data_IF_898591467256
#
_entry.id   IF_898591467256
#
_cell.length_a   1.000
_cell.length_b   1.000
_cell.length_c   1.000
_cell.angle_alpha   90.00
_cell.angle_beta   90.00
_cell.angle_gamma   90.00
#
_symmetry.space_group_name_H-M   'P 1'
#
loop_
_entity.id
_entity.type
_entity.pdbx_description
1 polymer ?
#
# COMPACT_ATOMS: atom_id res chain seq x y z
N UNK A 1 -11.87 5.55 -15.55
CA UNK A 1 -10.54 5.15 -14.61
C UNK A 1 -9.68 6.64 -15.01
N UNK A 2 -9.46 7.30 -13.18
CA UNK A 2 -9.06 8.16 -12.96
C UNK A 2 -7.46 8.24 -13.06
N UNK A 3 -7.45 8.93 -13.83
CA UNK A 3 -5.29 9.40 -13.73
C UNK A 3 -4.72 9.90 -12.12
N UNK A 4 -4.00 9.73 -12.01
CA UNK A 4 -3.74 9.97 -10.84
C UNK A 4 -3.39 11.63 -11.00
N UNK A 5 -3.11 12.51 -10.11
CA UNK A 5 -3.06 13.92 -9.94
C UNK A 5 -1.56 14.27 -10.83
N UNK A 6 -1.94 15.38 -11.48
CA UNK A 6 0.07 15.28 -12.39
C UNK A 6 1.10 15.72 -11.53
N UNK A 7 0.61 16.31 -10.15
CA UNK A 7 1.62 16.83 -9.51
C UNK A 7 1.75 15.62 -7.80
N UNK A 8 1.30 14.74 -8.22
CA UNK A 8 1.60 13.99 -7.51
C UNK A 8 3.06 13.21 -6.49
N UNK A 9 3.71 13.70 -5.43
CA UNK A 9 4.99 12.86 -5.22
C UNK A 9 4.37 11.48 -4.94
N UNK A 10 4.72 10.62 -5.48
CA UNK A 10 4.12 9.59 -4.72
C UNK A 10 5.10 8.48 -3.91
N UNK A 11 6.55 9.05 -3.93
CA UNK A 11 7.32 9.00 -2.66
C UNK A 11 6.69 9.92 -0.84
N UNK A 12 6.29 10.77 -1.15
CA UNK A 12 5.65 11.16 0.29
C UNK A 12 4.67 10.45 0.36
N UNK A 13 4.66 10.11 1.60
CA UNK A 13 3.69 9.44 2.19
C UNK A 13 2.86 10.14 3.52
N UNK A 14 2.73 11.38 3.50
CA UNK A 14 1.73 12.17 4.30
C UNK A 14 0.17 10.88 4.98
N UNK A 15 0.01 11.78 6.29
CA UNK A 15 -1.45 11.18 6.59
C UNK A 15 -2.33 10.96 5.76
N UNK A 16 -2.88 9.85 6.10
CA UNK A 16 -4.54 9.84 5.26
C UNK A 16 -4.88 10.10 5.86
N UNK A 17 -5.83 11.39 5.27
CA UNK A 17 -7.19 12.05 5.63
C UNK A 17 -7.77 11.05 5.91
N UNK A 18 -8.12 10.94 7.52
CA UNK A 18 -8.92 10.61 8.36
C UNK A 18 -10.19 11.37 8.73
N UNK A 19 -11.60 11.04 8.85
CA UNK A 19 -12.27 11.72 9.93
C UNK A 19 -12.33 11.46 10.99
N UNK A 20 -12.07 12.41 12.14
CA UNK A 20 -11.91 11.81 13.81
C UNK A 20 -12.44 10.52 13.90
N UNK A 21 -13.46 10.03 13.56
CA UNK A 21 -14.15 8.69 13.72
C UNK A 21 -13.18 7.69 13.28
N UNK A 22 -12.72 7.83 11.83
CA UNK A 22 -12.28 6.90 11.20
C UNK A 22 -11.02 6.84 12.11
N UNK A 23 -9.99 7.65 12.10
CA UNK A 23 -8.69 7.47 12.95
C UNK A 23 -9.04 6.85 14.13
N UNK A 24 -9.70 7.78 14.94
CA UNK A 24 -9.81 6.58 16.90
C UNK A 24 -11.02 5.29 16.28
N UNK A 25 -11.80 5.13 15.46
CA UNK A 25 -11.74 3.38 15.16
C UNK A 25 -10.66 2.57 14.73
N UNK A 26 -9.75 3.57 13.85
CA UNK A 26 -8.42 2.58 13.10
C UNK A 26 -7.48 2.31 14.66
N UNK A 27 -7.33 3.16 15.41
CA UNK A 27 -6.59 3.04 16.45
C UNK A 27 -6.77 2.23 17.27
N UNK A 28 -8.50 1.61 17.49
CA UNK A 28 -9.38 0.79 18.81
C UNK A 28 -8.92 -0.20 18.01
N UNK A 29 -9.46 -0.63 16.79
CA UNK A 29 -9.24 -2.15 15.64
C UNK A 29 -7.68 -2.53 15.29
N UNK A 30 -6.86 -1.98 15.53
CA UNK A 30 -5.35 -2.15 15.27
C UNK A 30 -4.84 -2.76 17.04
N UNK A 31 -5.60 -1.98 17.92
CA UNK A 31 -5.30 -2.52 19.86
C UNK A 31 -5.53 -2.93 19.88
N UNK A 32 -6.91 -3.62 19.38
CA UNK A 32 -7.99 -4.75 20.29
C UNK A 32 -8.54 -5.50 19.55
N UNK A 33 -8.50 -5.57 18.14
CA UNK A 33 -8.68 -6.29 16.99
C UNK A 33 -10.16 -5.80 16.32
N UNK A 34 -10.88 -6.43 15.22
CA UNK A 34 -11.91 -5.77 14.61
C UNK A 34 -13.05 -6.20 15.91
N UNK A 35 -12.86 -7.89 16.61
CA UNK A 35 -14.04 -8.65 17.53
C UNK A 35 -13.75 -8.08 18.48
N UNK A 36 -12.94 -7.24 18.96
CA UNK A 36 -12.43 -6.89 20.32
C UNK A 36 -12.82 -5.23 20.71
N UNK A 37 -13.24 -4.86 19.53
CA UNK A 37 -13.83 -3.47 19.45
C UNK A 37 -14.75 -3.26 19.49
N UNK A 38 -15.77 -2.62 20.33
CA UNK A 38 -17.07 -2.06 20.22
C UNK A 38 -17.35 -0.76 19.80
N UNK A 39 -18.55 -0.27 19.28
CA UNK A 39 -19.38 0.77 19.03
C UNK A 39 -18.88 1.67 19.77
N UNK A 40 -19.74 1.28 21.26
CA UNK A 40 -19.36 2.30 22.99
C UNK A 40 -17.81 2.57 22.37
N UNK A 41 -16.98 1.92 22.48
CA UNK A 41 -15.39 2.02 22.57
C UNK A 41 -15.23 2.92 21.74
N UNK A 42 -15.36 2.79 20.81
CA UNK A 42 -14.99 4.22 19.06
C UNK A 42 -15.85 5.59 19.34
N UNK A 43 -17.16 5.50 20.01
CA UNK A 43 -17.71 6.44 20.21
C UNK A 43 -17.34 7.08 21.60
N UNK A 44 -16.84 6.62 22.73
CA UNK A 44 -16.01 7.10 23.57
C UNK A 44 -14.86 8.14 23.17
N UNK A 45 -14.09 7.31 22.45
CA UNK A 45 -12.37 7.53 22.22
C UNK A 45 -12.42 8.92 21.36
N UNK A 46 -14.08 9.09 20.66
CA UNK A 46 -13.89 9.98 19.62
C UNK A 46 -14.62 11.49 20.49
N UNK A 47 -15.33 11.16 21.85
CA UNK A 47 -16.03 11.82 22.36
C UNK A 47 -17.38 12.25 21.97
N UNK A 48 -18.20 11.20 21.51
CA UNK A 48 -19.73 11.44 20.76
C UNK A 48 -20.43 10.47 21.57
N UNK A 49 -21.48 10.90 21.08
CA UNK A 49 -22.98 9.84 21.94
C UNK A 49 -23.07 8.73 20.69
N UNK A 50 -23.42 7.75 21.12
CA UNK A 50 -23.54 5.85 19.52
C UNK A 50 -24.64 6.93 18.96
N UNK A 51 -25.71 7.06 19.10
CA UNK A 51 -26.35 7.78 18.53
C UNK A 51 -26.09 8.37 17.34
N UNK A 52 -25.06 9.74 17.52
CA UNK A 52 -24.76 10.77 16.50
C UNK A 52 -23.01 9.88 16.09
N UNK A 53 -22.71 8.55 16.58
CA UNK A 53 -21.46 8.10 15.32
C UNK A 53 -22.55 7.02 14.54
N UNK A 54 -23.82 6.53 15.11
CA UNK A 54 -24.66 5.91 14.00
C UNK A 54 -25.03 6.70 12.68
N UNK A 55 -24.96 8.12 13.20
CA UNK A 55 -25.72 8.82 12.06
C UNK A 55 -24.49 8.96 11.14
N UNK A 56 -23.34 8.60 11.03
CA UNK A 56 -22.13 8.50 10.57
C UNK A 56 -22.00 7.56 9.37
N UNK A 57 -22.02 6.34 10.21
CA UNK A 57 -22.08 4.74 9.84
C UNK A 57 -23.13 3.89 10.80
N UNK A 58 -23.78 3.41 9.63
CA UNK A 58 -24.88 2.26 10.21
C UNK A 58 -24.23 1.48 11.23
N UNK A 59 -23.51 0.52 11.13
CA UNK A 59 -22.48 -0.19 12.09
C UNK A 59 -21.38 -0.01 11.71
N UNK A 60 -20.42 -1.17 12.96
CA UNK A 60 -19.39 -1.14 12.96
C UNK A 60 -18.06 -1.64 12.13
N UNK A 61 -19.21 -2.47 11.01
CA UNK A 61 -18.10 -3.02 9.52
C UNK A 61 -17.99 -1.76 8.61
N UNK A 62 -19.31 -0.73 8.79
CA UNK A 62 -19.20 0.52 7.72
C UNK A 62 -18.21 1.05 8.09
N UNK A 63 -17.82 0.78 9.61
CA UNK A 63 -16.97 2.10 10.03
C UNK A 63 -15.25 1.67 9.47
N UNK A 64 -15.19 0.59 9.70
CA UNK A 64 -13.93 -0.46 9.10
C UNK A 64 -14.06 -0.48 7.45
N UNK A 65 -14.91 -0.59 6.53
CA UNK A 65 -14.99 -0.79 5.35
C UNK A 65 -14.41 1.07 4.88
N UNK A 66 -15.14 2.04 5.24
CA UNK A 66 -14.63 3.51 5.11
C UNK A 66 -13.34 3.33 5.65
N UNK A 67 -13.10 3.19 6.93
CA UNK A 67 -11.51 3.39 6.63
C UNK A 67 -10.20 2.56 5.97
N UNK A 68 -10.82 1.27 5.44
CA UNK A 68 -9.82 0.74 4.72
C UNK A 68 -10.06 1.34 3.15
N UNK A 69 -11.22 1.62 2.90
CA UNK A 69 -11.74 2.30 1.36
C UNK A 69 -11.09 3.58 1.24
N UNK A 70 -10.37 4.69 2.11
CA UNK A 70 -9.41 5.90 2.05
C UNK A 70 -8.04 5.20 2.40
N UNK A 71 -7.50 4.24 3.09
CA UNK A 71 -6.64 3.55 2.44
C UNK A 71 -6.09 3.44 1.39
N UNK A 72 -7.25 2.79 0.40
CA UNK A 72 -7.16 2.04 -0.66
C UNK A 72 -7.44 3.17 -1.55
N UNK A 73 -8.07 4.34 -2.02
CA UNK A 73 -7.67 5.41 -2.30
C UNK A 73 -6.77 6.16 -2.59
N UNK A 74 -6.62 6.57 -1.36
CA UNK A 74 -4.89 6.75 -1.23
C UNK A 74 -4.23 5.91 -2.20
N UNK A 75 -3.82 5.19 -1.63
CA UNK A 75 -2.61 3.66 -2.40
C UNK A 75 -2.52 3.56 -4.30
N UNK A 76 -3.92 3.21 -4.50
CA UNK A 76 -3.92 3.92 -6.08
C UNK A 76 -3.57 4.74 -6.82
N UNK A 77 -3.59 6.24 -6.55
CA UNK A 77 -3.52 7.27 -7.15
C UNK A 77 -1.90 7.23 -7.46
N UNK A 78 -1.04 6.98 -6.01
CA UNK A 78 0.41 6.55 -5.81
C UNK A 78 1.09 6.27 -6.62
N UNK A 79 0.32 4.52 -6.99
CA UNK A 79 0.88 3.41 -7.56
C UNK A 79 0.94 3.91 -8.91
N UNK A 80 -0.46 4.59 -9.62
CA UNK A 80 -0.60 5.41 -10.73
C UNK A 80 0.91 6.09 -10.82
N UNK A 81 1.20 6.70 -10.49
CA UNK A 81 2.09 7.91 -10.09
C UNK A 81 3.35 7.50 -10.07
N UNK A 82 3.35 6.44 -9.09
CA UNK A 82 4.90 5.72 -9.37
C UNK A 82 5.22 4.63 -10.33
N UNK A 83 4.00 4.04 -10.98
CA UNK A 83 4.32 3.54 -12.49
C UNK A 83 4.35 4.51 -13.79
N UNK A 84 4.10 5.63 -13.81
CA UNK A 84 3.87 7.11 -15.19
C UNK A 84 5.69 7.25 -14.75
N UNK A 85 6.14 7.47 -13.35
CA UNK A 85 7.44 7.33 -13.42
C UNK A 85 8.57 6.98 -13.91
N UNK A 86 7.84 5.55 -14.01
CA UNK A 86 8.72 4.65 -14.88
C UNK A 86 9.34 4.74 -16.33
N UNK A 87 8.27 5.88 -16.79
CA UNK A 87 8.29 6.23 -18.07
C UNK A 87 7.99 5.30 -19.24
N UNK A 88 7.27 4.45 -19.16
CA UNK A 88 7.00 3.03 -19.96
C UNK A 88 8.66 2.18 -20.21
N UNK A 89 9.52 2.00 -18.96
CA UNK A 89 10.24 1.32 -18.97
C UNK A 89 9.43 -0.09 -17.73
N UNK A 90 9.10 -1.27 -18.36
CA UNK A 90 8.90 -1.96 -17.14
C UNK A 90 9.08 -2.27 -15.96
N UNK A 91 10.91 -2.28 -15.59
CA UNK A 91 11.57 -2.94 -15.15
C UNK A 91 11.58 -1.45 -13.78
N UNK A 92 11.91 0.00 -14.31
CA UNK A 92 11.52 0.75 -13.40
C UNK A 92 10.16 1.15 -13.13
N UNK A 93 8.73 1.13 -14.20
CA UNK A 93 7.57 1.02 -13.54
C UNK A 93 7.42 -0.29 -12.35
N UNK A 94 7.84 -1.38 -12.38
CA UNK A 94 7.98 -2.71 -11.72
C UNK A 94 8.77 -1.73 -9.77
N UNK A 95 9.75 -1.36 -10.52
CA UNK A 95 10.83 -1.21 -9.15
C UNK A 95 10.15 -0.08 -8.51
N UNK A 96 9.46 1.26 -9.07
CA UNK A 96 8.75 2.48 -8.43
C UNK A 96 7.35 2.07 -7.64
N UNK A 97 6.37 1.15 -8.15
CA UNK A 97 5.28 0.48 -7.41
C UNK A 97 5.60 -0.61 -6.57
N UNK A 98 6.63 -1.42 -6.83
CA UNK A 98 6.74 -2.26 -5.50
C UNK A 98 7.34 -1.05 -4.16
N UNK A 99 8.30 0.28 -4.67
CA UNK A 99 9.12 1.02 -3.85
C UNK A 99 7.58 1.54 -2.69
N UNK A 100 6.47 2.18 -3.56
CA UNK A 100 5.37 2.73 -3.40
C UNK A 100 4.15 1.93 -2.45
N UNK A 101 4.10 0.76 -2.82
CA UNK A 101 3.59 -0.10 -1.70
C UNK A 101 4.19 -0.31 -0.60
N UNK A 102 5.26 -0.91 -0.38
CA UNK A 102 6.28 -1.22 0.67
C UNK A 102 6.17 0.21 1.62
N UNK A 103 6.27 1.97 1.25
CA UNK A 103 6.21 2.85 1.98
C UNK A 103 5.16 2.77 2.24
N UNK A 104 3.97 2.57 1.56
CA UNK A 104 2.53 2.44 2.35
C UNK A 104 2.74 1.31 3.23
N UNK A 105 3.06 0.22 3.33
CA UNK A 105 2.97 -1.08 4.60
C UNK A 105 3.67 -0.24 5.72
N UNK A 106 4.87 0.06 5.19
CA UNK A 106 5.71 0.70 6.49
C UNK A 106 5.15 1.73 7.20
N UNK A 107 5.44 3.27 6.36
CA UNK A 107 4.47 4.96 6.84
C UNK A 107 4.19 4.38 7.40
N UNK A 108 2.52 3.80 6.95
CA UNK A 108 1.60 3.28 7.91
C UNK A 108 1.25 2.55 8.40
N UNK A 109 1.73 1.70 8.68
CA UNK A 109 1.65 0.62 9.33
C UNK A 109 0.86 -0.19 10.34
N UNK A 110 -0.03 0.91 10.91
CA UNK A 110 -1.34 0.44 12.09
C UNK A 110 -2.31 0.66 10.84
N UNK A 111 -2.72 1.88 9.70
CA UNK A 111 -3.50 1.45 9.11
C UNK A 111 -3.69 0.73 7.89
N UNK A 112 -2.42 0.01 7.60
CA UNK A 112 -2.29 -1.08 6.94
C UNK A 112 -2.11 -2.40 7.25
N UNK A 113 -2.35 -2.40 8.72
CA UNK A 113 -2.18 -3.31 9.15
C UNK A 113 -4.07 -4.13 9.69
N UNK A 114 -4.79 -3.06 9.34
CA UNK A 114 -6.25 -3.33 9.33
C UNK A 114 -6.44 -4.36 7.59
N UNK A 115 -6.34 -4.37 6.91
CA UNK A 115 -6.21 -5.53 5.46
C UNK A 115 -6.67 -6.67 6.12
N UNK A 116 -5.58 -7.07 7.15
CA UNK A 116 -5.97 -8.43 7.46
C UNK A 116 -7.41 -8.79 8.00
N UNK A 117 -8.01 -7.38 8.54
CA UNK A 117 -9.82 -7.45 9.41
C UNK A 117 -10.52 -7.61 8.35
N UNK A 118 -10.15 -7.16 7.27
CA UNK A 118 -11.59 -7.28 6.05
C UNK A 118 -12.14 -8.86 6.00
N UNK A 119 -11.31 -9.96 6.46
CA UNK A 119 -12.09 -11.52 6.80
C UNK A 119 -13.23 -11.29 7.33
N UNK A 120 -13.42 -10.42 8.51
CA UNK A 120 -14.89 -10.20 9.79
C UNK A 120 -15.55 -9.40 8.87
N UNK A 121 -15.72 -9.32 7.77
CA UNK A 121 -16.45 -8.21 7.18
C UNK A 121 -17.47 -9.42 6.34
N UNK A 122 -18.84 -8.76 6.70
CA UNK A 122 -20.12 -9.37 5.88
C UNK A 122 -19.62 -9.47 4.18
N UNK A 123 -20.62 -10.81 3.51
CA UNK A 123 -20.26 -10.21 2.38
C UNK A 123 -20.56 -9.06 1.37
N UNK A 124 -21.66 -8.59 1.59
CA UNK A 124 -21.71 -6.99 0.65
C UNK A 124 -20.57 -6.20 1.24
N UNK A 125 -20.28 -6.12 2.32
CA UNK A 125 -19.05 -5.20 2.71
C UNK A 125 -17.91 -5.47 2.31
N UNK A 126 -17.40 -6.72 2.66
CA UNK A 126 -16.39 -7.59 1.42
C UNK A 126 -16.51 -7.55 0.09
N UNK A 127 -17.15 -7.54 -0.61
CA UNK A 127 -17.79 -7.19 -1.82
C UNK A 127 -17.04 -6.51 -2.70
N UNK A 128 -17.44 -5.34 -1.60
CA UNK A 128 -17.09 -3.56 -2.09
C UNK A 128 -15.62 -3.29 -1.58
N UNK A 129 -14.84 -3.57 -0.68
CA UNK A 129 -13.55 -3.54 -0.52
C UNK A 129 -12.64 -4.94 -1.38
N UNK A 130 -13.22 -5.48 -1.81
CA UNK A 130 -12.48 -6.53 -2.48
C UNK A 130 -12.23 -6.06 -4.52
N UNK A 131 -13.39 -5.22 -4.17
CA UNK A 131 -13.21 -4.40 -5.82
C UNK A 131 -11.93 -3.13 -5.85
N UNK A 132 -11.64 -2.42 -4.56
CA UNK A 132 -10.59 -1.62 -4.41
C UNK A 132 -9.71 -2.25 -4.48
N UNK A 133 -9.29 -3.63 -4.05
CA UNK A 133 -8.05 -3.69 -3.98
C UNK A 133 -7.79 -4.64 -5.22
N UNK A 134 -8.96 -4.50 -5.69
CA UNK A 134 -8.75 -5.48 -7.46
C UNK A 134 -8.25 -4.55 -8.16
N UNK A 135 -8.16 -3.20 -7.81
CA UNK A 135 -7.36 -2.00 -8.83
C UNK A 135 -6.10 -1.81 -8.78
N UNK A 136 -5.51 -2.31 -7.79
CA UNK A 136 -4.24 -2.34 -7.28
C UNK A 136 -3.46 -3.21 -7.77
N UNK A 137 -4.57 -4.73 -7.75
CA UNK A 137 -4.10 -5.52 -8.26
C UNK A 137 -3.60 -5.54 -9.77
N UNK A 138 -5.08 -5.08 -10.32
CA UNK A 138 -4.25 -4.66 -11.86
C UNK A 138 -3.80 -3.81 -12.45
N UNK A 139 -3.54 -2.88 -11.45
CA UNK A 139 -2.45 -1.91 -12.20
C UNK A 139 -0.89 -2.98 -12.18
N UNK A 140 -0.65 -3.38 -10.72
CA UNK A 140 0.53 -4.29 -10.78
C UNK A 140 0.63 -5.51 -11.87
N UNK A 141 -0.88 -6.27 -12.27
CA UNK A 141 -0.88 -6.85 -13.00
C UNK A 141 -0.01 -6.45 -14.76
N UNK A 142 -0.80 -5.23 -14.48
CA UNK A 142 -0.89 -4.73 -15.85
C UNK A 142 0.93 -4.31 -16.40
N UNK A 143 1.40 -4.20 -15.76
CA UNK A 143 3.19 -4.09 -15.68
C UNK A 143 3.79 -5.09 -15.77
N UNK A 144 3.13 -6.41 -14.98
CA UNK A 144 3.84 -7.55 -15.37
C UNK A 144 3.58 -7.86 -16.70
N UNK A 145 2.41 -7.70 -17.03
CA UNK A 145 1.89 -8.18 -18.94
C UNK A 145 3.12 -7.42 -19.95
N UNK A 146 3.44 -6.58 -19.15
CA UNK A 146 3.88 -5.30 -20.31
C UNK A 146 5.32 -5.66 -20.36
N UNK A 147 6.13 -6.33 -19.32
CA UNK A 147 7.20 -6.51 -18.85
C UNK A 147 8.02 -7.95 -19.54
N UNK A 148 6.81 -8.58 -19.67
CA UNK A 148 6.71 -10.04 -20.45
C UNK A 148 6.19 -9.92 -21.69
N UNK A 149 5.22 -8.65 -22.39
CA UNK A 149 5.56 -8.78 -23.87
C UNK A 149 6.52 -7.97 -24.46
N UNK A 150 7.50 -7.52 -23.12
CA UNK A 150 8.71 -6.57 -23.84
C UNK A 150 9.33 -7.85 -24.07
N UNK A 151 9.65 -8.77 -23.09
CA UNK A 151 10.42 -9.70 -23.05
C UNK A 151 11.62 -9.55 -21.99
N UNK A 152 11.40 -8.27 -20.82
CA UNK A 152 12.17 -8.08 -19.91
C UNK A 152 11.50 -8.46 -18.62
N UNK A 153 10.60 -9.19 -18.63
CA UNK A 153 10.03 -10.60 -17.71
C UNK A 153 9.70 -11.85 -17.95
N UNK A 154 10.70 -12.69 -17.33
CA UNK A 154 10.64 -13.86 -18.06
C UNK A 154 9.52 -14.78 -16.95
N UNK A 155 8.45 -14.90 -16.80
CA UNK A 155 7.74 -15.68 -16.52
C UNK A 155 6.38 -16.27 -17.40
N UNK A 156 5.87 -17.22 -16.71
CA UNK A 156 5.11 -17.83 -17.72
C UNK A 156 3.85 -17.26 -17.24
N UNK A 157 3.07 -17.55 -16.06
CA UNK A 157 2.03 -16.51 -15.72
C UNK A 157 1.58 -15.28 -15.04
N UNK A 158 1.23 -14.51 -15.90
CA UNK A 158 1.29 -13.22 -15.06
C UNK A 158 0.56 -12.97 -13.77
N UNK A 159 -0.43 -13.49 -13.94
CA UNK A 159 -1.24 -13.34 -12.87
C UNK A 159 -0.96 -14.15 -11.36
N UNK A 160 -0.47 -15.34 -11.79
CA UNK A 160 -0.10 -16.21 -10.58
C UNK A 160 1.22 -15.13 -10.21
N UNK A 161 1.75 -14.72 -11.14
CA UNK A 161 3.35 -14.20 -10.48
C UNK A 161 2.76 -13.02 -9.50
N UNK A 162 1.78 -11.94 -10.12
CA UNK A 162 1.31 -11.16 -9.31
C UNK A 162 0.54 -11.27 -8.22
N UNK A 163 -0.07 -12.68 -7.61
CA UNK A 163 -0.58 -12.92 -6.52
C UNK A 163 0.68 -13.36 -5.86
N UNK A 164 1.89 -13.72 -6.17
CA UNK A 164 3.03 -14.28 -5.70
C UNK A 164 3.52 -12.53 -4.86
N UNK A 165 3.95 -11.63 -5.87
CA UNK A 165 4.00 -10.33 -5.67
C UNK A 165 3.67 -9.66 -4.47
N UNK A 166 2.09 -9.48 -4.19
CA UNK A 166 1.30 -8.93 -3.67
C UNK A 166 1.16 -9.42 -2.35
N UNK A 167 1.46 -11.14 -2.32
CA UNK A 167 1.10 -11.87 -0.77
C UNK A 167 2.54 -11.77 0.06
N UNK A 168 3.97 -11.43 -0.76
CA UNK A 168 4.94 -11.45 -0.42
C UNK A 168 5.14 -9.81 -0.06
N UNK A 169 4.70 -8.75 -1.02
CA UNK A 169 4.21 -7.28 -0.13
C UNK A 169 3.46 -6.90 1.21
N UNK A 170 2.29 -7.89 1.22
CA UNK A 170 1.26 -7.73 2.10
C UNK A 170 2.07 -8.52 3.43
N UNK A 171 2.89 -9.58 3.46
CA UNK A 171 3.45 -9.87 4.77
C UNK A 171 4.42 -8.90 5.46
N UNK A 172 4.66 -7.93 4.92
CA UNK A 172 5.48 -6.77 5.69
C UNK A 172 4.45 -5.81 6.70
N UNK A 173 3.42 -5.80 6.29
CA UNK A 173 2.37 -5.18 7.45
C UNK A 173 2.29 -6.10 8.68
N UNK A 174 2.97 -7.49 8.58
CA UNK A 174 2.52 -8.60 9.92
C UNK A 174 4.08 -8.25 10.50
N UNK A 175 5.04 -8.15 10.13
CA UNK A 175 6.48 -8.01 10.80
C UNK A 175 7.53 -6.72 11.11
N UNK A 176 7.06 -6.06 10.02
CA UNK A 176 7.32 -4.56 9.70
C UNK A 176 7.34 -3.79 11.54
N UNK A 177 7.98 -3.26 12.15
CA UNK A 177 7.85 -2.37 13.22
C UNK A 177 8.44 -1.23 12.77
N UNK A 178 7.82 0.51 13.23
CA UNK A 178 8.66 1.42 13.15
C UNK A 178 9.87 1.60 14.52
N UNK A 179 10.19 0.64 15.34
CA UNK A 179 11.18 0.91 16.06
C UNK A 179 11.97 -0.48 16.22
N UNK A 180 11.58 -0.84 14.89
CA UNK A 180 13.27 -2.13 14.56
C UNK A 180 14.22 -1.84 13.95
N UNK A 181 15.11 -2.53 13.42
CA UNK A 181 16.24 -2.35 13.05
C UNK A 181 16.20 -1.05 11.58
N UNK A 182 15.17 -1.47 10.91
CA UNK A 182 15.33 -1.40 9.15
C UNK A 182 14.66 -0.47 8.93
N UNK A 183 14.84 0.85 8.13
CA UNK A 183 13.95 2.30 7.80
C UNK A 183 13.23 1.96 6.53
N UNK A 184 11.94 2.35 6.04
CA UNK A 184 11.19 2.18 4.74
C UNK A 184 11.80 1.99 3.62
N UNK A 185 12.80 3.26 3.66
CA UNK A 185 14.02 2.67 2.61
C UNK A 185 14.29 1.72 2.45
N UNK A 186 15.45 1.10 3.28
CA UNK A 186 16.04 -0.36 3.40
C UNK A 186 15.14 -1.05 2.86
N UNK A 187 13.88 -1.11 3.44
CA UNK A 187 12.88 -2.08 3.34
C UNK A 187 12.04 -2.36 1.96
N UNK A 188 11.96 -1.01 1.36
CA UNK A 188 11.64 -0.84 0.04
C UNK A 188 12.78 -1.14 -1.10
N UNK A 189 13.99 -1.14 -0.69
CA UNK A 189 15.15 -1.37 -1.64
C UNK A 189 15.61 -2.97 -2.17
N UNK A 190 15.03 -4.00 -0.35
CA UNK A 190 15.16 -5.10 -0.51
C UNK A 190 14.28 -6.03 -1.01
N UNK A 191 13.25 -5.36 -1.20
CA UNK A 191 11.88 -5.69 -1.89
C UNK A 191 11.74 -5.75 -2.88
N UNK A 192 11.98 -4.83 -3.61
CA UNK A 192 12.24 -4.06 -5.18
C UNK A 192 13.43 -5.06 -5.98
N UNK A 193 14.57 -5.48 -5.47
CA UNK A 193 15.42 -6.25 -6.00
C UNK A 193 14.83 -7.98 -5.73
N UNK A 194 13.84 -8.38 -4.71
CA UNK A 194 13.16 -9.64 -4.35
C UNK A 194 12.52 -9.59 -5.77
N UNK A 195 11.52 -8.69 -5.60
CA UNK A 195 10.72 -8.85 -6.85
C UNK A 195 10.87 -8.52 -7.91
N UNK A 196 12.48 -7.96 -8.36
CA UNK A 196 12.81 -8.04 -9.72
C UNK A 196 13.13 -9.68 -9.69
N UNK A 197 13.94 -9.90 -9.10
CA UNK A 197 14.47 -11.35 -8.91
C UNK A 197 13.16 -12.12 -9.53
N UNK A 198 11.96 -12.32 -8.78
CA UNK A 198 10.72 -13.26 -8.78
C UNK A 198 10.51 -12.89 -10.62
N UNK A 199 10.63 -11.73 -11.18
CA UNK A 199 10.79 -11.84 -12.56
C UNK A 199 10.78 -12.06 -13.38
N UNK A 200 12.31 -12.52 -12.89
CA UNK A 200 13.63 -13.15 -13.82
C UNK A 200 14.29 -11.94 -14.62
N UNK A 201 13.97 -10.94 -14.12
CA UNK A 201 14.79 -9.55 -14.67
C UNK A 201 16.61 -9.55 -14.62
N UNK A 202 17.43 -9.17 -15.97
CA UNK A 202 18.74 -9.12 -16.03
C UNK A 202 19.45 -8.97 -14.57
N UNK A 203 20.68 -9.44 -14.72
CA UNK A 203 21.36 -9.31 -13.19
C UNK A 203 21.76 -7.24 -13.31
N UNK A 204 22.02 -7.17 -14.85
CA UNK A 204 22.49 -5.71 -15.81
C UNK A 204 21.60 -4.40 -14.91
N UNK A 205 20.09 -5.15 -15.36
CA UNK A 205 18.61 -4.27 -15.43
C UNK A 205 18.65 -4.10 -13.98
N UNK A 206 18.53 -5.07 -13.16
CA UNK A 206 18.91 -4.95 -11.48
C UNK A 206 19.88 -4.06 -10.85
N UNK A 207 20.94 -4.00 -11.19
CA UNK A 207 21.92 -3.51 -10.98
C UNK A 207 21.55 -1.96 -11.38
N UNK A 208 21.33 -1.39 -12.83
CA UNK A 208 20.77 0.05 -12.81
C UNK A 208 19.68 0.83 -12.03
N UNK A 209 18.83 -0.41 -11.89
CA UNK A 209 17.66 0.12 -10.71
C UNK A 209 18.20 0.60 -9.13
N UNK A 210 19.24 -0.67 -8.39
CA UNK A 210 19.95 -0.59 -7.82
C UNK A 210 20.84 1.23 -7.42
N UNK A 211 21.18 1.42 -8.70
CA UNK A 211 22.38 2.43 -8.71
C UNK A 211 21.25 3.53 -8.60
N UNK A 212 20.19 3.66 -9.17
CA UNK A 212 19.39 4.78 -9.00
C UNK A 212 19.22 5.01 -7.74
N UNK A 213 18.65 4.10 -7.04
CA UNK A 213 18.10 4.01 -5.45
C UNK A 213 19.78 4.77 -4.58
N UNK A 214 20.93 4.11 -5.36
CA UNK A 214 21.82 4.73 -4.06
C UNK A 214 22.43 6.35 -4.31
N UNK A 215 21.87 6.74 -6.16
CA UNK A 215 21.62 8.17 -6.29
C UNK A 215 20.74 9.08 -5.39
N UNK A 216 18.99 8.49 -5.68
CA UNK A 216 18.07 9.12 -4.62
C UNK A 216 18.88 9.16 -3.56
N UNK A 217 19.13 8.64 -2.76
CA UNK A 217 19.26 8.48 -1.17
C UNK A 217 20.49 9.44 -0.67
N UNK A 218 21.51 9.39 -2.13
CA UNK A 218 22.62 10.55 -2.34
C UNK A 218 22.09 12.02 -2.06
N UNK A 219 21.23 12.23 -2.92
CA UNK A 219 20.52 13.38 -3.10
C UNK A 219 19.56 13.74 -1.80
N UNK A 220 18.85 12.99 -0.73
CA UNK A 220 18.51 13.50 0.07
C UNK A 220 18.67 13.33 1.45
N UNK A 221 20.33 13.67 1.26
CA UNK A 221 21.38 13.45 2.48
C UNK A 221 21.55 14.77 2.15
N UNK A 222 21.61 15.33 1.03
CA UNK A 222 22.65 16.33 0.65
C UNK A 222 21.46 17.59 0.49
N UNK A 223 20.36 17.58 0.88
CA UNK A 223 18.91 18.19 0.58
C UNK A 223 18.82 18.71 2.06
N UNK A 224 18.87 17.50 2.97
CA UNK A 224 18.93 17.91 4.39
C UNK A 224 19.56 18.53 5.09
N UNK A 225 20.58 19.44 4.97
CA UNK A 225 21.56 19.85 5.36
C UNK A 225 21.77 21.44 5.08
N UNK A 226 20.17 21.83 4.74
CA UNK A 226 19.89 23.31 4.55
C UNK A 226 18.46 23.76 5.52
#
# INVERSE_FOLDING_TARGET
>A
MTSAPPDLDWRECPPVELTVILRHASDAFYEQGFHGTTVRDIASRVGVTVPALYYHHQNKEAILVAALSAVMEDLLPRGQAAVADGHGDPVLEMANLVESVVLHLTVRARLASLDTEYRYLGPEARAQYVELRRANELLMRSVVTRGVEQGVFMVEDPAETTRALLGMLQAIARWYHESGSLTPAEVAQRYVDMSLALLSVSAEDRARVAARYAELAASEAEGGEL
#
